data_IF_482830531488
#
_entry.id   IF_482830531488
#
_cell.length_a   1.000
_cell.length_b   1.000
_cell.length_c   1.000
_cell.angle_alpha   90.00
_cell.angle_beta   90.00
_cell.angle_gamma   90.00
#
_symmetry.space_group_name_H-M   'P 1'
#
loop_
_entity.id
_entity.type
_entity.pdbx_description
1 polymer ?
#
# COMPACT_ATOMS: atom_id res chain seq x y z
N UNK A 1 -18.96 2.13 -15.18
CA UNK A 1 -19.14 0.77 -14.99
C UNK A 1 -18.53 0.41 -13.92
N UNK A 2 -18.49 0.15 -13.04
CA UNK A 2 -17.71 -0.32 -11.82
C UNK A 2 -16.08 -0.72 -12.03
N UNK A 3 -16.34 -2.05 -13.02
CA UNK A 3 -15.35 -2.83 -13.54
C UNK A 3 -14.40 -2.09 -14.28
N UNK A 4 -14.51 -1.16 -15.29
CA UNK A 4 -13.75 -0.56 -15.97
C UNK A 4 -13.10 0.87 -15.09
N UNK A 5 -13.77 1.08 -13.67
CA UNK A 5 -13.08 2.04 -12.87
C UNK A 5 -12.21 1.40 -12.41
N UNK A 6 -12.72 0.56 -11.80
CA UNK A 6 -11.34 0.15 -11.24
C UNK A 6 -9.83 -0.55 -12.06
N UNK A 7 -10.28 -1.15 -13.57
CA UNK A 7 -8.85 -0.80 -13.97
C UNK A 7 -8.33 -0.12 -14.65
N UNK A 8 -9.14 1.11 -14.48
CA UNK A 8 -8.24 2.09 -15.12
C UNK A 8 -7.61 2.98 -13.82
N UNK A 9 -7.86 2.69 -12.24
CA UNK A 9 -7.13 2.72 -11.40
C UNK A 9 -6.21 1.98 -11.09
N UNK A 10 -6.40 0.87 -11.20
CA UNK A 10 -5.22 -0.16 -11.16
C UNK A 10 -4.07 0.30 -12.41
N UNK A 11 -4.56 0.94 -13.68
CA UNK A 11 -3.96 1.16 -14.43
C UNK A 11 -3.24 2.15 -13.75
N UNK A 12 -3.51 3.33 -14.01
CA UNK A 12 -2.89 4.63 -13.30
C UNK A 12 -2.20 4.33 -12.21
N UNK A 13 -2.49 3.34 -11.21
CA UNK A 13 -1.55 3.22 -9.67
C UNK A 13 -0.35 2.61 -10.34
N UNK A 14 -0.26 1.40 -11.47
CA UNK A 14 0.35 0.86 -12.10
C UNK A 14 1.78 1.57 -12.81
N UNK A 15 1.09 2.51 -13.63
CA UNK A 15 1.85 3.48 -14.27
C UNK A 15 2.60 4.37 -13.35
N UNK A 16 1.89 4.87 -12.19
CA UNK A 16 2.52 6.09 -11.14
C UNK A 16 3.84 5.27 -10.53
N UNK A 17 3.46 3.62 -10.44
CA UNK A 17 4.48 3.26 -9.23
C UNK A 17 5.78 2.61 -10.29
N UNK A 18 5.42 2.51 -11.90
CA UNK A 18 6.70 2.93 -12.79
C UNK A 18 7.64 3.92 -12.36
N UNK A 19 7.05 5.00 -12.57
CA UNK A 19 7.91 6.70 -12.74
C UNK A 19 8.05 7.13 -11.11
N UNK A 20 7.53 6.53 -10.10
CA UNK A 20 8.01 7.51 -8.72
C UNK A 20 7.92 6.42 -7.68
N UNK A 21 7.95 6.69 -6.89
CA UNK A 21 8.74 5.86 -5.47
C UNK A 21 7.22 5.96 -4.84
N UNK A 22 7.09 4.75 -4.26
CA UNK A 22 5.68 4.43 -3.56
C UNK A 22 5.63 5.22 -2.45
N UNK A 23 6.82 5.32 -1.67
CA UNK A 23 6.48 5.95 -0.31
C UNK A 23 6.42 7.79 -0.93
N UNK A 24 6.66 8.15 -1.37
CA UNK A 24 6.04 9.46 -2.82
C UNK A 24 4.60 9.54 -2.70
N UNK A 25 4.61 8.59 -3.08
CA UNK A 25 2.14 8.03 -3.59
C UNK A 25 2.00 8.41 -2.37
N UNK A 26 2.58 7.73 -1.50
CA UNK A 26 1.55 7.31 -0.22
C UNK A 26 2.01 9.13 0.31
N UNK A 27 2.63 9.62 0.44
CA UNK A 27 3.00 10.78 0.86
C UNK A 27 1.85 12.04 0.00
N UNK A 28 1.81 11.82 -1.21
CA UNK A 28 0.70 12.75 -2.28
C UNK A 28 -0.78 11.90 -1.48
N UNK A 29 -0.72 11.25 -1.42
CA UNK A 29 -1.81 10.38 -1.14
C UNK A 29 -2.58 10.33 0.54
N UNK A 30 -1.46 11.44 1.24
CA UNK A 30 -2.13 11.19 2.56
C UNK A 30 -2.32 10.06 3.36
N UNK A 31 -1.16 9.26 2.99
CA UNK A 31 -1.36 7.43 3.91
C UNK A 31 -0.13 7.49 4.55
N UNK A 32 -0.21 7.68 5.77
CA UNK A 32 1.02 7.27 6.54
C UNK A 32 1.04 5.88 7.04
N UNK A 33 2.82 5.95 6.44
CA UNK A 33 3.46 4.61 6.44
C UNK A 33 4.11 4.38 7.87
N UNK A 34 3.80 3.34 8.35
CA UNK A 34 4.35 3.28 9.96
C UNK A 34 5.55 1.59 9.66
N UNK A 35 6.17 1.38 10.18
CA UNK A 35 7.01 0.13 10.79
C UNK A 35 6.78 -0.70 12.28
N UNK A 36 6.78 -1.51 12.15
CA UNK A 36 6.53 -2.14 13.44
C UNK A 36 7.13 -3.64 13.35
N UNK A 37 8.05 -4.08 14.02
CA UNK A 37 8.79 -5.87 13.88
C UNK A 37 7.67 -6.77 13.96
N UNK A 38 7.60 -7.66 13.34
CA UNK A 38 6.80 -8.35 13.43
C UNK A 38 6.68 -10.05 13.13
N UNK A 39 8.19 -10.23 12.97
CA UNK A 39 8.92 -11.16 12.95
C UNK A 39 9.44 -11.64 11.47
N UNK A 40 10.09 -12.81 11.26
CA UNK A 40 10.78 -13.19 10.43
C UNK A 40 10.13 -15.19 9.69
N UNK A 41 9.35 -15.11 10.68
CA UNK A 41 8.81 -16.56 10.74
C UNK A 41 7.62 -17.10 8.97
N UNK A 42 7.63 -17.89 8.26
CA UNK A 42 6.70 -18.22 7.35
C UNK A 42 5.54 -17.81 7.90
N UNK A 43 4.63 -17.85 8.88
CA UNK A 43 3.61 -17.00 9.26
C UNK A 43 3.67 -15.98 9.53
N UNK A 44 4.27 -14.96 10.02
CA UNK A 44 4.30 -13.73 10.18
C UNK A 44 3.77 -12.49 9.20
N UNK A 45 3.15 -11.89 9.55
CA UNK A 45 2.16 -10.67 9.22
C UNK A 45 3.83 -9.95 7.97
N UNK A 46 3.64 -9.69 7.23
CA UNK A 46 4.23 -8.68 6.01
C UNK A 46 3.93 -7.31 6.52
N UNK A 47 2.57 -7.07 6.42
CA UNK A 47 2.14 -5.45 6.45
C UNK A 47 0.69 -5.67 6.30
N UNK A 48 -0.26 -4.38 6.38
CA UNK A 48 -1.47 -4.24 6.03
C UNK A 48 -1.80 -3.19 6.42
N UNK A 49 -3.05 -2.85 5.68
CA UNK A 49 -3.89 -1.63 5.86
C UNK A 49 -4.56 -1.07 6.06
N UNK A 50 -5.00 -0.02 6.94
CA UNK A 50 -6.18 0.25 8.01
C UNK A 50 -6.46 1.51 7.52
N UNK A 51 -7.55 1.91 7.48
CA UNK A 51 -8.56 3.31 7.61
C UNK A 51 -8.79 3.61 9.73
N UNK A 52 -8.34 4.56 10.12
CA UNK A 52 -9.25 5.08 11.35
C UNK A 52 -9.06 6.44 11.14
N UNK A 53 -10.25 6.43 11.90
CA UNK A 53 -11.05 7.64 11.59
C UNK A 53 -10.37 8.89 10.30
N UNK A 54 -11.13 8.60 9.61
CA UNK A 54 -10.44 9.10 8.02
C UNK A 54 -9.13 9.27 7.78
N UNK A 55 -8.61 8.42 8.57
CA UNK A 55 -7.26 8.43 8.29
C UNK A 55 -6.14 7.00 7.72
N UNK A 56 -5.85 6.65 6.44
CA UNK A 56 -5.19 5.69 5.73
C UNK A 56 -4.02 5.85 6.81
N UNK A 57 -3.39 4.56 6.72
CA UNK A 57 -1.85 4.00 7.35
C UNK A 57 -1.88 2.93 6.70
N UNK A 58 -0.47 2.47 6.16
CA UNK A 58 -0.02 1.28 6.00
C UNK A 58 1.01 0.97 6.81
N UNK A 59 0.89 0.10 7.12
CA UNK A 59 1.80 -0.44 8.65
C UNK A 59 2.59 -1.52 7.79
N UNK A 60 3.88 -1.57 8.00
CA UNK A 60 4.69 -2.72 7.39
C UNK A 60 5.98 -3.31 8.34
N UNK A 61 6.29 -4.47 8.36
CA UNK A 61 6.74 -5.59 8.96
C UNK A 61 8.33 -4.42 9.05
N UNK A 62 8.92 -4.00 9.73
CA UNK A 62 10.12 -4.25 10.00
C UNK A 62 11.47 -4.60 9.98
N UNK A 63 11.29 -5.89 10.43
CA UNK A 63 11.86 -7.38 10.53
C UNK A 63 12.46 -7.22 9.31
N UNK A 64 11.57 -7.15 8.34
CA UNK A 64 11.80 -7.17 6.50
C UNK A 64 12.58 -6.48 6.11
N UNK A 65 13.52 -7.01 4.75
CA UNK A 65 14.49 -6.23 4.17
C UNK A 65 13.75 -5.06 3.46
N UNK A 66 14.78 -4.00 3.18
CA UNK A 66 13.76 -3.11 2.91
C UNK A 66 13.08 -3.39 1.17
N UNK A 67 14.10 -4.42 0.28
CA UNK A 67 13.42 -4.26 -0.92
C UNK A 67 12.16 -5.10 -1.07
N UNK A 68 12.13 -5.94 0.32
CA UNK A 68 10.72 -6.69 0.71
C UNK A 68 9.69 -5.99 0.73
N UNK A 69 10.12 -4.75 2.08
CA UNK A 69 8.81 -4.04 2.26
C UNK A 69 8.24 -3.04 1.12
N UNK A 70 9.18 -2.99 0.82
CA UNK A 70 9.13 -1.79 -0.72
C UNK A 70 7.80 -2.40 -1.69
N UNK A 71 7.94 -3.75 -2.15
CA UNK A 71 7.09 -4.63 -2.59
C UNK A 71 5.73 -4.62 -2.03
N UNK A 72 5.83 -4.72 -0.38
CA UNK A 72 4.79 -5.01 0.82
C UNK A 72 3.88 -3.59 0.41
N UNK A 73 4.43 -2.44 0.75
CA UNK A 73 4.44 -1.56 0.55
C UNK A 73 3.50 -1.19 -0.96
N UNK A 74 3.77 -1.66 -2.12
CA UNK A 74 3.17 -1.26 -3.89
C UNK A 74 1.98 -2.58 -3.30
N UNK A 75 2.03 -3.29 -2.95
CA UNK A 75 0.93 -4.19 -2.50
C UNK A 75 -0.30 -3.68 -1.89
N UNK A 76 -0.04 -3.06 -0.42
CA UNK A 76 -0.97 -2.61 0.11
C UNK A 76 -1.53 -0.91 -0.11
N UNK A 77 -0.49 -0.51 -1.25
CA UNK A 77 -1.35 0.60 -1.61
C UNK A 77 -2.31 0.40 -2.96
N UNK A 78 -2.23 -0.67 -3.41
CA UNK A 78 -2.68 -1.41 -4.11
C UNK A 78 -4.19 -1.08 -3.86
N UNK A 79 -4.31 -1.71 -2.64
CA UNK A 79 -5.54 -2.32 -2.14
C UNK A 79 -5.91 -0.93 -1.86
N UNK A 80 -5.07 -0.26 -0.82
CA UNK A 80 -6.00 1.32 -0.63
C UNK A 80 -6.46 1.86 -1.54
N UNK A 81 -6.01 2.06 -2.70
CA UNK A 81 -6.62 2.59 -4.11
C UNK A 81 -7.68 2.01 -4.42
N UNK A 82 -7.88 1.08 -4.68
CA UNK A 82 -9.03 0.24 -4.52
C UNK A 82 -9.93 -0.07 -3.92
N UNK A 83 -9.83 -0.03 -2.36
CA UNK A 83 -10.36 0.61 -1.70
C UNK A 83 -11.14 1.94 -1.62
N UNK A 84 -10.71 2.82 -1.78
CA UNK A 84 -10.78 4.43 -1.88
C UNK A 84 -12.54 4.16 -3.45
N UNK A 85 -11.59 3.48 -4.48
CA UNK A 85 -12.91 3.51 -5.76
C UNK A 85 -13.60 2.80 -5.26
N UNK A 86 -13.92 1.79 -4.48
CA UNK A 86 -14.84 0.21 -4.15
C UNK A 86 -16.10 1.93 -3.12
N UNK A 87 -15.20 2.83 -2.56
CA UNK A 87 -16.68 3.92 -1.94
C UNK A 87 -16.74 4.82 -3.06
#
# INVERSE_FOLDING_TARGET
MLAETIRREARRLKAKLHTADPYEICAEMRIRIELQPMGTNPGSCKGFFLTRFRKKVITLNSDLPEEIRRIILIHELGHAVLHSSLQ
#
